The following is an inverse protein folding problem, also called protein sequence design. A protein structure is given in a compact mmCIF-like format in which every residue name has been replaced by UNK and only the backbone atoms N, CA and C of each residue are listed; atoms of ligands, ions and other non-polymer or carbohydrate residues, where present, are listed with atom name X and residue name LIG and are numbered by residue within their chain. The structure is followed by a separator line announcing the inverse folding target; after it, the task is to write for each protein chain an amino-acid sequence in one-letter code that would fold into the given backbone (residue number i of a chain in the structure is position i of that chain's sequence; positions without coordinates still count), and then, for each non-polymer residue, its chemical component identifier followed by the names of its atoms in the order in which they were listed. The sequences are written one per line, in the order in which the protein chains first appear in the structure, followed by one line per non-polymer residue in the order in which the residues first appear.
data_IF_353274834404
#
_entry.id   IF_353274834404
#
_cell.length_a   1.000
_cell.length_b   1.000
_cell.length_c   1.000
_cell.angle_alpha   90.00
_cell.angle_beta   90.00
_cell.angle_gamma   90.00
#
_symmetry.space_group_name_H-M   'P 1'
#
loop_
_entity.id
_entity.type
_entity.pdbx_description
1 polymer ?
#
# COMPACT_ATOMS: atom_id res chain seq x y z
N UNK A 1 3.60 15.93 -30.39
CA UNK A 1 3.99 15.19 -28.69
C UNK A 1 2.93 15.41 -27.86
N UNK A 2 3.19 16.95 -27.58
CA UNK A 2 1.54 17.18 -26.96
C UNK A 2 0.40 16.57 -26.60
N UNK A 3 -0.12 16.13 -28.10
CA UNK A 3 -1.54 15.41 -27.77
C UNK A 3 -1.38 13.59 -27.41
N UNK A 4 -0.11 13.08 -27.67
CA UNK A 4 0.10 11.53 -27.03
C UNK A 4 0.49 11.97 -25.56
N UNK A 5 1.12 12.86 -25.17
CA UNK A 5 1.18 13.36 -23.29
C UNK A 5 -0.34 13.35 -22.62
N UNK A 6 -0.99 14.57 -23.15
CA UNK A 6 -2.65 14.44 -23.09
C UNK A 6 -3.06 12.72 -23.42
N UNK A 7 -3.11 12.56 -23.96
CA UNK A 7 -3.78 11.18 -24.21
C UNK A 7 -3.01 9.97 -23.19
N UNK A 8 -1.84 9.90 -22.71
CA UNK A 8 -1.09 9.42 -21.82
C UNK A 8 -1.98 9.74 -20.26
N UNK A 9 -2.56 11.24 -20.16
CA UNK A 9 -2.67 11.13 -18.66
C UNK A 9 -4.51 10.87 -18.80
N UNK A 10 -4.94 11.12 -19.96
CA UNK A 10 -6.07 10.67 -19.72
C UNK A 10 -6.34 9.27 -19.36
N UNK A 11 -5.43 8.52 -20.06
CA UNK A 11 -5.95 7.16 -20.07
C UNK A 11 -5.42 6.81 -18.39
N UNK A 12 -4.32 7.08 -18.01
CA UNK A 12 -3.85 7.01 -16.66
C UNK A 12 -4.91 7.47 -15.68
N UNK A 13 -5.33 8.56 -15.75
CA UNK A 13 -6.57 9.18 -14.92
C UNK A 13 -7.78 7.65 -14.86
N UNK A 14 -8.57 7.97 -15.94
CA UNK A 14 -9.11 6.55 -16.87
C UNK A 14 -8.64 5.34 -15.82
N UNK A 15 -7.45 4.71 -15.99
CA UNK A 15 -7.09 3.52 -15.35
C UNK A 15 -7.37 3.45 -13.68
N UNK A 16 -7.17 4.51 -13.10
CA UNK A 16 -6.84 4.71 -11.81
C UNK A 16 -8.69 5.00 -11.24
N UNK A 17 -9.33 5.60 -12.22
CA UNK A 17 -10.77 5.58 -11.96
C UNK A 17 -11.48 4.20 -11.90
N UNK A 18 -11.55 3.42 -12.95
CA UNK A 18 -11.70 1.89 -13.17
C UNK A 18 -11.18 1.45 -11.81
N UNK A 19 -10.05 1.73 -11.39
CA UNK A 19 -9.59 1.10 -10.29
C UNK A 19 -10.91 1.37 -8.84
N UNK A 20 -10.48 2.79 -8.39
CA UNK A 20 -11.29 3.60 -7.80
C UNK A 20 -13.10 2.70 -7.70
N UNK A 21 -13.33 3.12 -8.65
CA UNK A 21 -15.21 2.73 -8.61
C UNK A 21 -15.12 0.95 -8.37
N UNK A 22 -14.29 0.43 -8.34
CA UNK A 22 -15.07 -0.94 -7.94
C UNK A 22 -15.16 -1.03 -6.50
N UNK A 23 -16.84 -1.38 -6.96
CA UNK A 23 -17.39 -1.50 -5.59
C UNK A 23 -18.23 -2.53 -5.35
N UNK A 24 -17.25 -3.76 -5.74
CA UNK A 24 -17.48 -5.30 -5.82
C UNK A 24 -17.75 -5.98 -4.44
N UNK A 25 -18.35 -6.67 -4.21
CA UNK A 25 -18.62 -7.23 -2.56
C UNK A 25 -18.80 -9.11 -2.60
N UNK A 26 -18.75 -9.65 -1.58
CA UNK A 26 -18.93 -11.02 -1.92
C UNK A 26 -19.71 -10.90 -0.19
N UNK A 27 -20.97 -11.61 -0.58
CA UNK A 27 -21.69 -12.44 0.47
C UNK A 27 -21.50 -13.85 0.88
N UNK A 28 -20.51 -14.41 1.85
CA UNK A 28 -20.08 -15.22 3.02
C UNK A 28 -20.95 -15.25 4.14
N UNK A 29 -20.57 -16.67 4.52
CA UNK A 29 -21.25 -17.08 5.78
C UNK A 29 -20.23 -17.07 6.72
N UNK A 30 -20.66 -17.09 8.04
CA UNK A 30 -19.99 -17.51 8.95
C UNK A 30 -18.29 -18.54 8.83
N UNK A 31 -19.40 -19.83 8.37
CA UNK A 31 -18.09 -20.93 7.76
C UNK A 31 -17.02 -20.24 7.22
N UNK A 32 -17.87 -19.92 5.92
CA UNK A 32 -16.90 -19.42 4.93
C UNK A 32 -16.02 -18.36 5.53
N UNK A 33 -15.98 -17.73 6.51
CA UNK A 33 -15.06 -16.80 7.36
C UNK A 33 -14.20 -17.66 8.59
N UNK A 34 -14.61 -18.53 8.42
CA UNK A 34 -13.63 -19.50 9.70
C UNK A 34 -12.12 -19.06 9.88
N UNK A 35 -12.09 -18.56 11.09
CA UNK A 35 -10.63 -18.08 11.39
C UNK A 35 -10.04 -16.82 11.56
N UNK A 36 -11.34 -16.05 11.05
CA UNK A 36 -11.33 -14.29 11.11
C UNK A 36 -11.48 -14.31 12.47
N UNK A 37 -10.30 -13.22 12.84
CA UNK A 37 -10.85 -12.06 14.06
C UNK A 37 -12.32 -11.94 14.42
N UNK A 38 -12.78 -12.08 15.51
CA UNK A 38 -14.25 -11.51 15.97
C UNK A 38 -14.36 -10.07 15.80
N UNK A 39 -13.14 -9.30 16.11
CA UNK A 39 -13.73 -7.28 15.63
C UNK A 39 -13.62 -7.36 14.53
N UNK A 40 -12.75 -8.24 13.83
CA UNK A 40 -13.21 -7.93 12.21
C UNK A 40 -14.32 -8.41 11.36
N UNK A 41 -15.22 -9.41 12.18
CA UNK A 41 -16.66 -10.06 11.69
C UNK A 41 -17.52 -8.60 12.34
N UNK A 42 -17.16 -8.06 13.17
CA UNK A 42 -18.15 -7.23 14.05
C UNK A 42 -18.35 -5.58 13.21
N UNK A 43 -17.11 -5.60 12.30
CA UNK A 43 -17.07 -4.17 11.22
C UNK A 43 -17.54 -4.94 10.34
N UNK A 44 -18.28 -6.19 9.85
CA UNK A 44 -18.81 -6.34 8.80
C UNK A 44 -20.59 -6.04 8.58
N UNK A 45 -21.13 -5.68 7.65
CA UNK A 45 -22.62 -5.82 7.07
C UNK A 45 -22.87 -6.85 7.28
N UNK A 46 -24.15 -6.89 8.16
CA UNK A 46 -24.70 -8.52 8.29
C UNK A 46 -25.83 -8.25 7.15
N UNK A 47 -25.94 -9.03 5.84
CA UNK A 47 -27.63 -9.30 4.95
C UNK A 47 -27.88 -10.70 4.71
N UNK A 48 -28.99 -10.79 5.11
CA UNK A 48 -29.36 -12.84 4.91
C UNK A 48 -28.80 -13.67 5.78
N UNK A 49 -28.41 -13.60 6.83
CA UNK A 49 -26.95 -14.47 7.73
C UNK A 49 -26.38 -14.51 7.09
N UNK A 50 -25.58 -13.61 6.10
CA UNK A 50 -24.24 -13.61 5.69
C UNK A 50 -23.69 -11.91 5.27
N UNK A 51 -22.40 -11.84 5.65
CA UNK A 51 -21.12 -10.72 6.12
C UNK A 51 -21.14 -10.65 4.86
N UNK A 52 -21.20 -9.24 4.34
CA UNK A 52 -20.84 -8.56 3.33
C UNK A 52 -19.52 -8.12 3.32
N UNK A 53 -18.53 -8.62 2.51
CA UNK A 53 -17.26 -8.41 2.25
C UNK A 53 -16.94 -7.50 1.31
N UNK A 54 -16.63 -6.04 1.52
CA UNK A 54 -16.34 -5.21 0.62
C UNK A 54 -14.96 -5.76 -0.44
N UNK A 55 -14.86 -5.54 -1.65
CA UNK A 55 -13.33 -6.29 -2.60
C UNK A 55 -12.27 -4.73 -2.10
N UNK A 56 -12.32 -4.42 -1.20
CA UNK A 56 -11.08 -3.49 -0.92
C UNK A 56 -10.09 -3.67 -0.54
N UNK A 57 -8.71 -3.40 -0.65
CA UNK A 57 -7.31 -4.06 0.43
C UNK A 57 -7.70 -4.31 1.92
N UNK A 58 -8.59 -2.88 2.36
CA UNK A 58 -8.64 -2.73 3.82
C UNK A 58 -9.29 -4.61 3.95
N UNK A 59 -10.47 -5.31 3.54
CA UNK A 59 -11.19 -6.25 3.76
C UNK A 59 -10.12 -7.39 3.58
N UNK A 60 -9.64 -7.23 1.93
CA UNK A 60 -9.23 -8.25 0.97
C UNK A 60 -8.07 -9.39 1.94
N UNK A 61 -7.27 -8.17 2.30
CA UNK A 61 -5.55 -8.56 2.90
C UNK A 61 -6.04 -9.22 3.96
N UNK A 62 -6.51 -8.75 5.31
CA UNK A 62 -7.19 -9.97 6.39
C UNK A 62 -7.45 -11.51 6.34
N UNK A 63 -8.80 -12.04 5.45
CA UNK A 63 -9.29 -12.49 4.89
C UNK A 63 -8.05 -13.48 4.03
N UNK A 64 -7.34 -12.78 3.16
CA UNK A 64 -5.95 -13.76 2.49
C UNK A 64 -5.10 -13.90 3.70
N UNK A 65 -4.96 -13.43 5.12
CA UNK A 65 -4.08 -13.58 6.32
C UNK A 65 -4.71 -14.69 7.06
N UNK A 66 -5.82 -14.77 7.44
CA UNK A 66 -6.45 -15.17 8.80
C UNK A 66 -7.63 -16.44 7.80
N UNK A 67 -8.13 -16.50 7.13
CA UNK A 67 -9.63 -17.20 6.55
C UNK A 67 -8.96 -18.60 6.39
N UNK A 68 -9.15 -19.64 7.17
CA UNK A 68 -8.79 -21.01 7.38
C UNK A 68 -9.56 -21.69 6.30
N UNK A 69 -10.38 -21.21 5.28
CA UNK A 69 -10.79 -22.01 4.32
C UNK A 69 -10.33 -21.56 3.20
N UNK A 70 -9.83 -22.09 2.38
CA UNK A 70 -8.59 -22.52 1.15
C UNK A 70 -9.96 -22.19 -0.01
N UNK A 71 -11.28 -22.51 0.10
CA UNK A 71 -11.74 -22.08 -1.03
C UNK A 71 -12.58 -20.57 -0.99
N UNK A 72 -12.81 -20.32 0.51
CA UNK A 72 -12.41 -18.60 -0.05
C UNK A 72 -11.36 -17.75 0.36
N UNK A 73 -10.62 -18.11 0.41
CA UNK A 73 -9.33 -17.36 0.27
C UNK A 73 -9.10 -17.30 -1.11
N UNK A 74 -9.02 -18.59 -2.47
CA UNK A 74 -9.30 -18.41 -3.40
C UNK A 74 -10.88 -17.76 -4.31
N UNK A 75 -11.60 -17.82 -4.08
CA UNK A 75 -12.59 -16.66 -3.91
C UNK A 75 -12.66 -15.35 -4.01
N UNK A 76 -11.92 -14.95 -3.08
CA UNK A 76 -11.47 -13.66 -2.71
C UNK A 76 -10.58 -12.94 -3.71
N UNK A 77 -8.88 -13.94 -3.41
CA UNK A 77 -8.15 -13.36 -4.13
C UNK A 77 -8.81 -13.35 -5.81
N UNK A 78 -8.99 -14.22 -6.41
CA UNK A 78 -9.78 -13.91 -7.90
C UNK A 78 -10.63 -12.94 -8.18
N UNK A 79 -11.48 -12.96 -7.37
CA UNK A 79 -12.62 -11.54 -7.38
C UNK A 79 -12.06 -10.40 -7.24
N UNK A 80 -10.85 -10.12 -6.18
CA UNK A 80 -10.38 -9.18 -6.07
C UNK A 80 -9.04 -8.87 -7.46
N UNK A 81 -8.54 -9.82 -7.64
CA UNK A 81 -7.59 -9.78 -9.20
C UNK A 81 -8.09 -9.15 -10.25
N UNK A 82 -9.63 -9.47 -10.06
CA UNK A 82 -10.55 -8.77 -11.25
C UNK A 82 -10.31 -7.32 -11.16
N UNK A 83 -10.05 -6.88 -10.08
CA UNK A 83 -10.30 -5.17 -10.27
C UNK A 83 -9.56 -4.60 -11.16
N UNK A 84 -10.09 -3.63 -11.91
CA UNK A 84 -10.04 -2.75 -13.31
C UNK A 84 -10.28 -3.63 -14.42
N UNK A 85 -10.21 -4.91 -14.28
CA UNK A 85 -11.17 -6.04 -15.67
C UNK A 85 -10.76 -5.84 -16.88
N UNK A 86 -10.91 -6.30 -17.95
CA UNK A 86 -10.65 -5.66 -19.60
C UNK A 86 -10.33 -4.63 -19.82
N UNK A 87 -11.74 -3.58 -19.36
CA UNK A 87 -11.05 -2.23 -19.66
C UNK A 87 -9.98 -1.57 -19.46
N UNK A 88 -9.67 -2.61 -18.24
CA UNK A 88 -8.03 -1.50 -17.72
C UNK A 88 -6.78 -2.58 -18.55
N UNK A 89 -7.36 -3.67 -18.72
CA UNK A 89 -6.14 -4.21 -19.85
C UNK A 89 -5.93 -3.58 -21.06
N UNK A 90 -7.32 -3.17 -21.87
CA UNK A 90 -7.03 -2.37 -23.06
C UNK A 90 -6.41 -1.11 -23.15
N UNK A 91 -6.50 -0.80 -21.49
CA UNK A 91 -6.64 1.03 -21.38
C UNK A 91 -4.54 -0.22 -21.27
N UNK A 92 -4.11 -0.43 -20.35
CA UNK A 92 -2.65 -0.93 -20.78
C UNK A 92 -2.03 -1.02 -21.99
N UNK A 93 -2.51 -1.79 -22.49
CA UNK A 93 -2.24 -2.31 -24.02
C UNK A 93 -1.72 -0.82 -24.80
N UNK A 94 -2.98 -0.20 -25.05
CA UNK A 94 -2.74 1.31 -25.50
C UNK A 94 -1.62 2.63 -25.08
N UNK A 95 -1.59 2.37 -23.60
CA UNK A 95 -0.51 3.03 -22.85
C UNK A 95 0.77 2.77 -23.11
N UNK A 96 1.01 1.11 -23.42
CA UNK A 96 2.38 0.73 -24.14
C UNK A 96 2.97 1.24 -24.94
N UNK A 97 1.61 1.13 -26.37
CA UNK A 97 2.24 2.08 -27.31
C UNK A 97 1.82 2.74 -27.75
N UNK A 98 1.58 3.56 -27.22
CA UNK A 98 1.66 5.57 -27.03
C UNK A 98 3.02 5.86 -26.20
N UNK A 99 3.06 5.10 -25.29
CA UNK A 99 4.32 5.21 -24.70
C UNK A 99 5.80 5.17 -25.71
N UNK A 100 5.74 3.67 -26.59
CA UNK A 100 6.95 3.29 -27.00
C UNK A 100 6.69 4.47 -27.88
N UNK A 101 5.80 4.66 -28.97
CA UNK A 101 5.89 5.77 -29.73
C UNK A 101 5.94 7.19 -29.45
N UNK A 102 5.80 7.84 -28.24
CA UNK A 102 6.14 8.71 -27.39
C UNK A 102 7.76 9.00 -27.05
N UNK A 103 8.43 8.04 -27.03
CA UNK A 103 9.62 7.57 -26.51
C UNK A 103 10.92 7.70 -27.80
N UNK A 104 10.27 6.66 -29.36
CA UNK A 104 10.95 6.94 -30.41
C UNK A 104 10.99 8.52 -31.39
N UNK A 105 9.70 9.18 -31.06
CA UNK A 105 9.69 10.66 -31.05
C UNK A 105 10.97 11.47 -30.57
N UNK A 106 11.32 11.19 -28.90
CA UNK A 106 11.83 11.83 -28.75
C UNK A 106 13.47 11.28 -29.02
N UNK A 107 13.77 10.28 -29.46
CA UNK A 107 15.22 10.02 -29.72
C UNK A 107 15.49 8.53 -28.96
N UNK A 108 14.40 8.35 -28.25
CA UNK A 108 14.61 6.76 -27.04
C UNK A 108 14.30 5.72 -28.23
N UNK A 109 15.05 5.16 -27.35
CA UNK A 109 15.09 3.14 -27.78
C UNK A 109 13.67 2.67 -27.39
N UNK A 110 13.40 3.25 -26.50
CA UNK A 110 12.10 2.36 -25.56
C UNK A 110 11.78 2.91 -24.51
N UNK A 111 9.97 3.09 -23.76
CA UNK A 111 9.78 4.21 -23.30
C UNK A 111 10.99 3.85 -21.67
N UNK A 112 11.22 2.74 -21.66
CA UNK A 112 11.97 2.62 -19.82
C UNK A 112 13.27 3.57 -20.34
N UNK A 113 13.99 3.56 -20.87
CA UNK A 113 15.17 4.28 -21.32
C UNK A 113 14.45 5.71 -20.93
N UNK A 114 13.63 6.14 -21.94
CA UNK A 114 13.19 7.76 -21.58
C UNK A 114 12.73 8.06 -20.05
N UNK A 115 11.71 7.12 -19.24
CA UNK A 115 11.36 7.53 -18.06
C UNK A 115 12.64 7.27 -17.06
N UNK A 116 13.53 6.84 -17.13
CA UNK A 116 14.61 6.36 -16.40
C UNK A 116 15.64 7.55 -16.41
N UNK A 117 16.11 7.90 -17.34
CA UNK A 117 17.14 9.12 -17.78
C UNK A 117 17.23 10.11 -16.46
N UNK A 118 16.24 10.64 -15.96
CA UNK A 118 15.92 11.46 -14.76
C UNK A 118 15.98 11.05 -13.36
N UNK A 119 16.44 9.11 -13.43
CA UNK A 119 16.26 8.64 -12.18
C UNK A 119 17.66 7.73 -11.61
N UNK A 120 18.09 7.53 -10.89
CA UNK A 120 19.46 7.93 -10.42
C UNK A 120 20.56 6.35 -10.94
N UNK A 121 19.42 5.14 -11.29
CA UNK A 121 20.09 4.23 -11.99
C UNK A 121 20.36 4.41 -13.86
N UNK A 122 19.95 5.82 -14.37
CA UNK A 122 20.48 6.21 -15.61
C UNK A 122 19.64 5.33 -16.70
N UNK A 123 19.63 4.10 -16.69
CA UNK A 123 19.06 3.03 -17.87
C UNK A 123 18.78 1.96 -17.94
N UNK A 124 17.97 1.26 -18.28
CA UNK A 124 16.55 0.55 -18.40
C UNK A 124 17.43 -0.85 -17.64
N UNK A 125 18.84 -0.81 -18.44
CA UNK A 125 20.01 -1.77 -18.34
C UNK A 125 20.18 -2.10 -16.74
N UNK A 126 20.71 -1.21 -16.55
CA UNK A 126 20.86 -1.09 -14.90
C UNK A 126 19.95 -1.33 -14.03
N UNK A 127 18.87 -1.27 -14.70
CA UNK A 127 17.72 -1.85 -13.60
C UNK A 127 17.20 -3.10 -13.92
N UNK A 128 17.38 -3.54 -15.45
CA UNK A 128 17.26 -5.50 -15.18
C UNK A 128 18.47 -6.07 -14.89
N UNK A 129 19.60 -5.61 -14.89
CA UNK A 129 20.85 -6.52 -14.08
C UNK A 129 20.70 -6.19 -12.68
N UNK A 130 19.97 -5.36 -12.02
CA UNK A 130 19.90 -5.48 -10.70
C UNK A 130 19.04 -6.05 -10.07
N UNK A 131 17.44 -6.84 -10.84
CA UNK A 131 16.55 -7.58 -10.51
C UNK A 131 17.14 -8.57 -10.58
N UNK A 132 18.30 -9.29 -12.17
CA UNK A 132 18.49 -10.28 -12.19
C UNK A 132 19.12 -10.79 -11.14
N UNK A 133 20.60 -10.14 -10.73
CA UNK A 133 21.37 -10.16 -9.65
C UNK A 133 20.49 -10.58 -8.24
N UNK A 134 19.47 -9.41 -7.70
CA UNK A 134 18.76 -9.72 -6.71
C UNK A 134 17.61 -11.41 -6.81
N UNK A 135 17.02 -11.42 -7.69
CA UNK A 135 16.64 -12.78 -8.40
C UNK A 135 17.81 -14.19 -7.92
N UNK A 136 18.83 -13.90 -8.73
CA UNK A 136 19.64 -15.26 -8.61
C UNK A 136 20.03 -15.10 -6.94
N UNK A 137 20.39 -14.08 -6.11
CA UNK A 137 20.72 -14.36 -5.13
C UNK A 137 19.67 -14.56 -4.14
N UNK A 138 18.63 -14.03 -4.09
CA UNK A 138 17.08 -14.45 -2.93
C UNK A 138 16.49 -15.60 -3.62
N UNK A 139 16.90 -16.67 -4.80
CA UNK A 139 15.91 -17.81 -5.23
C UNK A 139 16.27 -19.05 -4.35
N UNK A 140 17.66 -19.69 -4.10
CA UNK A 140 17.56 -20.56 -2.82
C UNK A 140 16.72 -20.32 -1.77
N UNK A 141 16.60 -19.06 -0.91
CA UNK A 141 16.04 -18.96 -0.03
C UNK A 141 14.42 -19.03 -0.14
N UNK A 142 14.43 -18.02 -1.11
CA UNK A 142 12.72 -18.18 -1.82
C UNK A 142 12.10 -19.86 -1.60
N UNK A 143 12.73 -20.40 -2.40
CA UNK A 143 12.58 -21.89 -2.41
C UNK A 143 12.22 -22.73 -0.91
N UNK A 144 13.08 -22.56 -0.19
CA UNK A 144 12.97 -22.87 0.97
C UNK A 144 12.03 -22.51 1.99
N UNK A 145 11.93 -21.40 1.92
CA UNK A 145 10.56 -20.49 2.26
C UNK A 145 9.10 -21.05 1.41
N UNK A 146 8.93 -21.20 0.60
CA UNK A 146 7.91 -21.83 -0.13
C UNK A 146 7.58 -22.88 0.36
N UNK A 147 8.85 -23.80 0.24
CA UNK A 147 8.69 -25.22 0.56
C UNK A 147 8.15 -25.68 2.11
N UNK A 148 8.50 -24.93 2.99
CA UNK A 148 7.89 -24.78 4.11
C UNK A 148 6.49 -24.16 4.05
N UNK A 149 6.01 -23.29 3.33
CA UNK A 149 5.04 -22.69 3.02
C UNK A 149 3.66 -24.26 2.36
N UNK A 150 4.34 -24.71 1.74
CA UNK A 150 3.58 -26.27 1.28
C UNK A 150 3.16 -27.28 1.82
N UNK A 151 4.18 -26.93 3.02
CA UNK A 151 4.47 -28.42 3.97
C UNK A 151 3.39 -27.87 4.94
N UNK A 152 3.29 -26.74 5.45
CA UNK A 152 2.37 -26.37 6.11
C UNK A 152 0.69 -26.45 5.35
N UNK A 153 0.71 -26.21 4.37
CA UNK A 153 -0.70 -26.39 3.68
C UNK A 153 -0.64 -27.45 3.64
N UNK A 154 0.38 -28.81 2.97
CA UNK A 154 -0.25 -30.29 3.45
C UNK A 154 -0.96 -30.69 4.51
N UNK A 155 -0.07 -30.28 5.53
CA UNK A 155 -0.84 -30.62 6.96
C UNK A 155 -2.31 -30.37 7.29
N UNK A 156 -2.25 -28.66 6.77
CA UNK A 156 -3.77 -28.50 7.54
C UNK A 156 -4.96 -28.46 6.18
N UNK A 157 -4.56 -29.11 4.69
CA UNK A 157 -5.50 -29.05 3.42
C UNK A 157 -5.32 -30.33 2.94
N UNK A 158 -4.35 -31.05 3.39
CA UNK A 158 -3.58 -32.01 2.32
C UNK A 158 -3.39 -31.69 1.10
N UNK A 159 -3.49 -32.78 0.17
CA UNK A 159 -2.96 -32.40 -1.35
C UNK A 159 -3.27 -31.75 -2.50
N UNK A 160 -3.87 -30.86 -1.49
CA UNK A 160 -4.06 -29.53 -2.17
C UNK A 160 -3.20 -28.41 -3.27
N UNK A 161 -3.35 -28.38 -3.96
CA UNK A 161 -1.97 -27.33 -4.73
C UNK A 161 -2.06 -26.29 -4.25
N UNK A 162 -0.82 -25.80 -3.88
CA UNK A 162 -0.55 -24.23 -3.67
C UNK A 162 -0.69 -23.47 -3.87
N UNK A 163 -1.39 -22.53 -4.25
CA UNK A 163 -1.80 -21.29 -5.18
C UNK A 163 -1.18 -19.80 -4.44
N UNK A 164 -1.13 -18.88 -5.18
CA UNK A 164 -1.42 -17.52 -5.10
C UNK A 164 -1.82 -17.18 -3.90
N UNK A 165 -3.61 -17.42 -3.57
CA UNK A 165 -4.29 -17.39 -2.84
C UNK A 165 -4.03 -17.73 -1.26
N UNK A 166 -2.81 -18.05 -1.22
CA UNK A 166 -2.36 -19.40 -0.21
C UNK A 166 -1.07 -18.78 0.43
N UNK A 167 -0.56 -17.97 -0.05
CA UNK A 167 0.67 -16.96 0.04
C UNK A 167 0.59 -16.75 1.62
N UNK A 168 -0.44 -15.52 1.54
CA UNK A 168 -0.31 -14.45 3.07
C UNK A 168 -0.61 -15.39 3.85
N UNK A 169 -1.54 -16.51 4.19
CA UNK A 169 -2.24 -17.13 5.01
C UNK A 169 -1.33 -18.22 5.46
N UNK A 170 -0.10 -18.69 4.92
CA UNK A 170 0.69 -19.82 4.84
C UNK A 170 2.07 -18.72 5.15
N UNK A 171 2.24 -17.93 5.07
CA UNK A 171 3.37 -16.48 5.38
C UNK A 171 2.94 -16.55 7.08
N UNK A 172 1.96 -15.81 7.12
CA UNK A 172 1.48 -16.13 8.40
C UNK A 172 1.44 -16.94 9.72
N UNK A 173 0.89 -17.99 8.77
CA UNK A 173 1.22 -19.13 9.55
C UNK A 173 2.79 -19.64 9.95
N UNK A 174 3.38 -19.24 9.08
CA UNK A 174 4.89 -19.83 9.16
C UNK A 174 5.46 -18.98 10.10
N UNK A 175 4.92 -17.50 10.23
CA UNK A 175 5.67 -16.56 11.30
C UNK A 175 5.41 -17.02 12.41
N UNK A 176 3.72 -17.47 12.94
CA UNK A 176 3.40 -18.07 14.23
C UNK A 176 4.05 -19.12 14.65
N UNK A 177 4.09 -19.95 13.35
CA UNK A 177 5.39 -21.34 13.73
C UNK A 177 6.59 -21.15 14.50
N UNK A 178 7.68 -20.17 13.71
CA UNK A 178 8.97 -19.53 14.20
C UNK A 178 8.74 -18.92 15.37
N UNK A 179 7.55 -17.96 15.68
CA UNK A 179 7.81 -17.11 16.67
C UNK A 179 6.33 -16.75 16.98
N UNK A 180 6.77 -17.01 18.63
CA UNK A 180 5.70 -16.83 19.60
C UNK A 180 5.53 -16.10 20.53
N UNK A 181 4.93 -14.83 18.95
CA UNK A 181 4.74 -13.56 19.79
C UNK A 181 3.01 -13.24 19.40
N UNK A 182 2.51 -13.07 20.55
CA UNK A 182 1.65 -12.65 20.45
C UNK A 182 1.04 -11.24 20.27
N UNK A 183 0.86 -10.85 19.04
CA UNK A 183 0.53 -9.03 18.57
C UNK A 183 -0.53 -8.55 19.10
N UNK A 184 -1.63 -9.15 19.60
CA UNK A 184 -2.63 -8.73 20.27
C UNK A 184 -2.10 -8.27 21.75
N UNK A 185 -1.18 -8.88 22.68
CA UNK A 185 -0.84 -8.51 23.34
C UNK A 185 0.31 -7.23 23.13
N UNK A 186 1.49 -7.40 22.12
CA UNK A 186 2.04 -6.63 21.69
C UNK A 186 1.48 -4.88 21.70
N UNK A 187 0.07 -5.31 21.09
CA UNK A 187 -0.65 -3.81 20.29
C UNK A 187 -0.70 -2.92 21.95
N UNK A 188 -0.86 -3.64 22.78
CA UNK A 188 -1.71 -2.95 24.03
C UNK A 188 -0.21 -1.81 24.44
N UNK A 189 0.48 -2.20 24.47
CA UNK A 189 2.03 -1.61 24.39
C UNK A 189 2.13 -0.44 23.11
N UNK A 190 1.30 -0.19 22.75
CA UNK A 190 1.83 0.34 21.66
C UNK A 190 0.37 1.81 21.19
N UNK A 191 -0.21 2.15 22.37
CA UNK A 191 -1.32 3.33 22.25
C UNK A 191 -0.74 3.99 21.41
N UNK A 192 -1.52 4.65 20.31
CA UNK A 192 -1.31 5.57 19.06
C UNK A 192 -0.80 7.12 20.03
N UNK A 193 -1.33 7.54 20.70
CA UNK A 193 -0.78 8.75 21.48
C UNK A 193 0.67 8.95 21.84
N UNK A 194 0.93 7.65 22.63
CA UNK A 194 2.43 7.31 22.91
C UNK A 194 3.07 6.97 21.80
N UNK A 195 3.07 6.19 20.95
CA UNK A 195 3.92 5.94 19.75
C UNK A 195 4.25 7.79 19.01
N UNK A 196 2.97 8.63 18.87
CA UNK A 196 3.42 9.56 17.90
C UNK A 196 4.25 10.64 18.64
N UNK A 197 4.49 10.75 20.18
CA UNK A 197 4.70 11.46 21.33
C UNK A 197 6.27 10.64 21.15
N UNK A 198 6.84 9.10 21.24
CA UNK A 198 7.29 8.68 21.14
C UNK A 198 8.44 9.25 19.74
N UNK A 199 7.63 8.82 18.65
CA UNK A 199 8.03 9.10 17.13
C UNK A 199 8.91 10.31 16.99
N UNK A 200 8.27 11.82 17.36
CA UNK A 200 8.65 12.86 17.76
C UNK A 200 9.67 13.25 18.39
N UNK A 201 9.71 12.55 19.50
CA UNK A 201 11.34 13.04 20.52
C UNK A 201 12.17 12.49 19.59
N UNK A 202 12.05 11.44 18.99
CA UNK A 202 13.46 10.76 17.88
C UNK A 202 13.44 11.75 17.34
N UNK A 203 12.81 12.12 16.58
CA UNK A 203 13.07 13.22 14.95
C UNK A 203 13.76 14.17 16.06
N UNK A 204 13.13 15.07 17.16
CA UNK A 204 13.75 16.29 17.97
C UNK A 204 14.96 15.68 18.37
N UNK A 205 15.92 14.82 18.52
CA UNK A 205 17.08 14.40 19.38
C UNK A 205 17.81 14.16 18.08
N UNK A 206 17.57 13.24 17.21
CA UNK A 206 17.90 13.00 15.93
C UNK A 206 18.68 14.73 15.01
N UNK A 207 17.64 15.34 14.96
CA UNK A 207 17.77 16.22 13.74
C UNK A 207 17.50 17.63 14.70
N UNK A 208 17.83 17.62 15.99
CA UNK A 208 17.62 18.90 16.50
C UNK A 208 16.59 19.61 16.14
N UNK A 209 15.49 19.10 15.66
CA UNK A 209 14.34 19.97 15.88
C UNK A 209 13.30 19.91 16.57
N UNK A 210 12.28 20.97 16.85
CA UNK A 210 11.24 21.27 17.56
C UNK A 210 9.59 21.18 17.50
N UNK A 211 9.14 20.55 17.78
CA UNK A 211 7.95 20.14 17.16
C UNK A 211 6.43 20.32 18.51
N UNK A 212 5.93 21.48 17.96
CA UNK A 212 4.61 22.20 18.68
C UNK A 212 3.16 21.88 17.91
N UNK A 213 2.15 21.14 18.58
CA UNK A 213 0.98 21.06 17.96
C UNK A 213 0.28 22.27 18.44
N UNK A 214 -0.50 22.77 17.22
CA UNK A 214 -1.36 23.75 16.72
C UNK A 214 -2.92 23.55 17.36
N UNK A 215 -3.72 24.10 18.18
CA UNK A 215 -5.07 23.55 18.32
C UNK A 215 -5.81 24.70 17.82
N UNK A 216 -7.20 24.23 17.69
CA UNK A 216 -8.19 25.62 17.38
C UNK A 216 -7.97 25.73 16.09
N UNK A 217 -7.35 25.33 15.14
CA UNK A 217 -7.33 25.21 13.91
C UNK A 217 -8.27 24.93 12.49
N UNK A 218 -8.56 25.39 11.72
CA UNK A 218 -9.45 25.03 10.71
C UNK A 218 -8.72 24.41 10.03
N UNK A 219 -9.22 22.73 9.71
CA UNK A 219 -9.28 21.36 9.79
C UNK A 219 -10.11 20.64 8.55
N UNK A 220 -9.70 19.44 7.83
CA UNK A 220 -10.96 19.29 6.95
C UNK A 220 -11.50 18.52 7.81
N UNK A 221 -10.69 17.95 9.17
CA UNK A 221 -11.63 16.80 9.39
C UNK A 221 -11.29 16.78 11.22
N UNK A 222 -12.07 16.72 12.24
CA UNK A 222 -11.67 17.12 13.64
C UNK A 222 -10.81 16.13 14.10
N UNK A 223 -10.64 14.99 13.67
CA UNK A 223 -9.48 14.23 14.13
C UNK A 223 -8.04 14.46 13.58
N UNK A 224 -7.68 15.48 12.54
CA UNK A 224 -6.55 15.69 12.07
C UNK A 224 -5.54 16.41 13.12
N UNK A 225 -4.35 16.32 13.14
CA UNK A 225 -3.55 18.01 14.05
C UNK A 225 -2.69 18.39 13.29
N UNK A 226 -2.17 19.69 13.49
CA UNK A 226 -1.55 20.52 13.09
C UNK A 226 0.31 20.48 14.06
N UNK A 227 0.80 20.41 13.20
CA UNK A 227 2.12 20.91 14.09
C UNK A 227 3.00 21.74 13.27
N UNK A 228 3.57 22.99 13.96
CA UNK A 228 4.65 23.31 13.59
C UNK A 228 6.10 22.71 13.68
N UNK A 229 7.37 23.29 12.84
CA UNK A 229 8.31 22.41 13.00
C UNK A 229 9.37 23.71 13.18
N UNK A 230 10.30 23.43 14.05
CA UNK A 230 11.26 24.46 14.23
C UNK A 230 12.50 24.16 14.64
N UNK A 231 13.74 24.49 13.84
CA UNK A 231 15.11 24.35 14.88
C UNK A 231 15.65 24.56 15.67
N UNK A 232 15.62 23.68 16.79
CA UNK A 232 16.13 23.93 17.87
C UNK A 232 16.93 24.54 18.28
N UNK A 233 18.22 24.54 17.20
CA UNK A 233 19.41 25.73 17.59
C UNK A 233 19.22 27.01 17.18
N UNK A 234 18.39 27.34 16.00
CA UNK A 234 18.29 28.68 15.46
C UNK A 234 17.07 29.35 15.99
N UNK A 235 15.94 28.24 16.73
CA UNK A 235 14.94 28.35 16.78
C UNK A 235 14.04 29.54 15.43
N UNK A 236 14.54 29.21 14.09
CA UNK A 236 13.89 28.78 12.76
C UNK A 236 12.75 28.70 12.62
N UNK A 237 11.38 28.76 12.10
CA UNK A 237 10.20 27.84 11.50
C UNK A 237 10.71 27.61 10.11
N UNK A 238 10.82 25.63 10.53
CA UNK A 238 11.43 25.31 9.05
C UNK A 238 9.83 24.69 8.17
N UNK A 239 8.77 24.83 9.00
CA UNK A 239 7.87 24.82 8.38
C UNK A 239 6.46 23.99 9.35
N UNK A 240 5.36 23.34 8.49
CA UNK A 240 4.46 22.65 9.31
C UNK A 240 4.08 21.23 8.48
N UNK A 241 3.03 20.43 9.76
CA UNK A 241 2.51 19.34 9.08
C UNK A 241 1.39 18.85 9.43
N UNK A 242 0.57 18.56 9.01
CA UNK A 242 -0.89 17.92 9.30
C UNK A 242 -0.46 16.01 9.58
N UNK A 243 -1.06 16.07 10.54
CA UNK A 243 -1.36 14.10 10.90
C UNK A 243 -2.42 13.82 10.63
N UNK A 244 -3.30 13.51 9.46
CA UNK A 244 -3.95 12.23 9.51
C UNK A 244 -4.29 10.97 9.46
N UNK A 245 -4.10 10.32 10.78
CA UNK A 245 -3.77 9.01 10.14
C UNK A 245 -5.18 7.61 10.68
N UNK A 246 -6.20 8.10 10.93
CA UNK A 246 -7.11 7.91 11.21
C UNK A 246 -8.25 7.26 10.35
N UNK A 247 -8.47 6.04 9.77
CA UNK A 247 -9.47 5.97 8.23
C UNK A 247 -10.86 6.09 8.39
N UNK A 248 -11.49 6.81 7.38
CA UNK A 248 -12.87 7.32 7.39
C UNK A 248 -13.46 7.19 6.08
N UNK A 249 -14.30 6.85 5.83
CA UNK A 249 -15.24 6.62 4.28
C UNK A 249 -14.42 8.63 3.23
N UNK A 250 -14.53 7.77 2.17
CA UNK A 250 -13.90 8.93 1.21
C UNK A 250 -12.28 9.32 1.55
N UNK A 251 -11.79 9.19 2.99
CA UNK A 251 -10.45 9.28 2.71
C UNK A 251 -9.69 8.51 2.07
N UNK A 252 -8.43 8.85 1.40
CA UNK A 252 -7.28 8.17 0.70
C UNK A 252 -6.59 6.83 1.23
N UNK A 253 -6.77 5.53 0.98
CA UNK A 253 -6.83 4.32 1.62
C UNK A 253 -5.71 3.79 1.94
N UNK A 254 -4.30 4.33 1.73
CA UNK A 254 -3.11 4.42 1.64
C UNK A 254 -2.36 5.17 2.48
N UNK A 255 -0.97 4.93 3.15
CA UNK A 255 -0.39 5.49 3.91
C UNK A 255 0.44 6.86 2.50
N UNK A 256 0.37 7.52 2.89
CA UNK A 256 1.19 8.82 2.03
C UNK A 256 1.98 10.20 2.81
N UNK A 257 2.42 10.94 2.15
CA UNK A 257 3.00 12.17 2.19
C UNK A 257 2.94 13.09 1.18
N UNK A 258 2.26 13.86 1.28
CA UNK A 258 1.55 14.36 0.50
C UNK A 258 2.37 15.96 1.08
N UNK A 259 3.12 16.59 0.06
CA UNK A 259 3.54 18.63 0.26
C UNK A 259 2.69 19.03 -0.26
N UNK A 260 2.01 19.75 0.56
CA UNK A 260 1.11 21.13 0.32
C UNK A 260 1.77 22.05 -0.48
N UNK A 261 3.18 22.45 0.61
CA UNK A 261 4.09 23.79 0.20
C UNK A 261 5.19 23.19 0.14
N UNK A 262 5.83 23.91 -0.90
CA UNK A 262 7.57 23.35 -0.97
C UNK A 262 8.03 24.61 -0.63
N UNK A 263 9.04 24.23 0.42
CA UNK A 263 10.06 25.20 0.79
C UNK A 263 10.78 25.79 -0.23
N UNK A 264 10.66 26.92 -0.51
CA UNK A 264 11.70 27.60 -1.25
C UNK A 264 11.59 29.33 -1.29
N UNK A 265 12.75 29.78 -1.70
CA UNK A 265 13.02 30.77 -1.82
C UNK A 265 12.02 32.13 -2.17
N UNK A 266 11.08 33.10 -2.01
CA UNK A 266 10.51 33.89 -2.59
C UNK A 266 11.50 35.18 -3.03
N UNK A 267 10.81 35.89 -4.18
CA UNK A 267 11.53 36.93 -4.98
C UNK A 267 11.84 38.03 -3.85
N UNK A 268 11.24 37.92 -2.43
CA UNK A 268 11.81 39.30 -1.75
C UNK A 268 12.46 38.85 -0.65
N UNK A 269 13.22 37.81 -1.14
CA UNK A 269 14.35 36.58 -0.13
C UNK A 269 13.68 35.95 1.10
N UNK A 270 12.17 36.26 1.70
CA UNK A 270 12.00 35.20 2.66
C UNK A 270 11.29 34.01 1.90
N UNK A 271 11.61 32.75 3.34
CA UNK A 271 11.09 31.40 3.05
C UNK A 271 10.02 31.20 3.05
N UNK A 272 9.54 30.55 2.11
CA UNK A 272 8.12 30.19 2.01
C UNK A 272 8.17 28.32 2.34
#
# INVERSE_FOLDING_TARGET
MEKLKSLIDDLNLKYIQNMNDFTKFLLLSEEELAGMPLEFLKDLEETDGKRKVLLTGYYVTPILEHCKVGSTRKQIAVAYGQKGGNQNVAILEKLVQIRHRLARLLGYSNYSDFAIEPRMPMTSRKVLEFLEEMSEQLSDLANRELTVLKELKMKEEGDAQFGMEDLLYYMKRGEQHKVDLDIGEIKRYFPVKLVISGMLKMFQDLFALRFEEIKDVEVWHDTVRLFSVWDASSSDLLGYFFLDIFSREGKYDHTCVVALQNGCMCSNGSRK
#
